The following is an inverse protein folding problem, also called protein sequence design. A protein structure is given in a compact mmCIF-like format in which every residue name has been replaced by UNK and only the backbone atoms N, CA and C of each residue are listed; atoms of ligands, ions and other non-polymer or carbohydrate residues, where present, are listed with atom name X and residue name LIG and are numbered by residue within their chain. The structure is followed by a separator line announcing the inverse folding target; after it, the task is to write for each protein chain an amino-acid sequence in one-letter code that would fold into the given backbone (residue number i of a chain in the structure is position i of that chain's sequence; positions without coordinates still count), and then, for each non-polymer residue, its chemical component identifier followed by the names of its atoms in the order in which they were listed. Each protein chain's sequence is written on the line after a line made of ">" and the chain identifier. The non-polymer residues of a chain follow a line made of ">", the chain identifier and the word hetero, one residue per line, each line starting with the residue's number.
data_IF_240094163945
#
_entry.id   IF_240094163945
#
_cell.length_a   1.000
_cell.length_b   1.000
_cell.length_c   1.000
_cell.angle_alpha   90.00
_cell.angle_beta   90.00
_cell.angle_gamma   90.00
#
_symmetry.space_group_name_H-M   'P 1'
#
loop_
_entity.id
_entity.type
_entity.pdbx_description
1 polymer ?
#
# COMPACT_ATOMS: atom_id res chain seq x y z
N UNK A 1 13.01 -16.10 -1.66
CA UNK A 1 14.29 -16.68 -1.43
C UNK A 1 13.75 -18.37 -0.89
N UNK A 2 13.15 -18.46 -0.07
CA UNK A 2 12.26 -19.74 0.06
C UNK A 2 11.38 -20.64 -1.30
N UNK A 3 11.00 -19.70 -1.52
CA UNK A 3 10.47 -19.94 -3.09
C UNK A 3 11.40 -20.63 -3.57
N UNK A 4 12.31 -20.24 -4.40
CA UNK A 4 13.21 -20.55 -4.93
C UNK A 4 14.13 -22.20 -4.49
N UNK A 5 14.33 -22.23 -3.29
CA UNK A 5 15.10 -23.81 -2.60
C UNK A 5 13.31 -24.55 -2.87
N UNK A 6 12.36 -24.36 -2.51
CA UNK A 6 11.26 -24.55 -2.97
C UNK A 6 10.84 -25.09 -4.31
N UNK A 7 11.09 -24.45 -5.40
CA UNK A 7 11.25 -24.84 -6.84
C UNK A 7 11.95 -25.80 -7.30
N UNK A 8 13.21 -25.55 -6.37
CA UNK A 8 14.36 -26.55 -7.15
C UNK A 8 14.02 -27.93 -6.49
N UNK A 9 13.73 -28.10 -5.32
CA UNK A 9 13.60 -29.53 -4.88
C UNK A 9 11.94 -30.12 -4.67
N UNK A 10 11.09 -29.39 -4.68
CA UNK A 10 9.96 -29.57 -5.35
C UNK A 10 8.90 -28.65 -6.27
N UNK A 11 8.92 -28.84 -7.05
CA UNK A 11 8.41 -27.90 -8.32
C UNK A 11 6.88 -28.16 -8.24
N UNK A 12 6.37 -29.59 -7.77
CA UNK A 12 5.15 -29.90 -7.99
C UNK A 12 4.53 -28.77 -6.50
N UNK A 13 4.58 -28.87 -5.36
CA UNK A 13 4.70 -28.35 -5.00
C UNK A 13 4.22 -26.82 -4.12
N UNK A 14 5.36 -26.29 -5.10
CA UNK A 14 5.33 -24.95 -5.02
C UNK A 14 4.42 -24.95 -6.34
N UNK A 15 4.29 -25.20 -7.11
CA UNK A 15 2.72 -24.75 -8.71
C UNK A 15 1.50 -24.94 -7.99
N UNK A 16 1.30 -26.39 -6.98
CA UNK A 16 -0.14 -26.30 -5.88
C UNK A 16 0.01 -25.11 -5.23
N UNK A 17 0.89 -24.48 -4.22
CA UNK A 17 0.73 -23.37 -3.59
C UNK A 17 0.37 -22.10 -4.68
N UNK A 18 1.13 -21.73 -5.94
CA UNK A 18 0.84 -20.98 -6.67
C UNK A 18 -0.74 -21.08 -7.28
N UNK A 19 -0.77 -22.00 -7.31
CA UNK A 19 -2.16 -22.19 -7.66
C UNK A 19 -3.37 -21.91 -7.06
N UNK A 20 -3.13 -21.97 -5.63
CA UNK A 20 -4.24 -21.58 -4.89
C UNK A 20 -3.90 -20.20 -4.03
N UNK A 21 -3.23 -19.79 -4.42
CA UNK A 21 -2.61 -18.11 -4.11
C UNK A 21 -1.47 -18.05 -2.52
N UNK A 22 -1.42 -19.50 -2.32
CA UNK A 22 -0.38 -19.90 -0.91
C UNK A 22 1.08 -19.06 -1.25
N UNK A 23 1.17 -17.76 -0.37
CA UNK A 23 2.38 -17.30 -0.68
C UNK A 23 3.42 -18.07 0.61
N UNK A 24 4.90 -17.26 0.61
CA UNK A 24 6.02 -17.33 1.79
C UNK A 24 5.10 -17.00 2.88
N UNK A 25 4.43 -16.15 2.85
CA UNK A 25 3.51 -15.75 4.19
C UNK A 25 2.19 -16.43 4.86
N UNK A 26 2.06 -17.43 3.89
CA UNK A 26 0.73 -18.31 4.39
C UNK A 26 1.50 -19.67 5.24
N UNK A 27 2.87 -19.85 4.87
CA UNK A 27 3.48 -21.11 4.54
C UNK A 27 5.21 -21.02 5.66
N UNK A 28 5.49 -19.94 5.55
CA UNK A 28 6.70 -20.14 5.96
C UNK A 28 6.80 -18.98 7.29
N UNK A 29 6.08 -17.84 7.46
CA UNK A 29 5.95 -17.11 8.73
C UNK A 29 5.24 -17.56 9.90
N UNK A 30 3.98 -18.25 9.62
CA UNK A 30 4.12 -18.52 10.73
C UNK A 30 4.80 -20.00 11.78
N UNK A 31 5.65 -20.35 11.00
CA UNK A 31 6.79 -21.52 11.32
C UNK A 31 7.79 -19.91 11.57
N UNK A 32 8.31 -18.86 11.09
CA UNK A 32 9.32 -18.01 11.99
C UNK A 32 8.94 -17.27 13.09
N UNK A 33 7.37 -16.42 12.77
CA UNK A 33 6.83 -16.08 14.04
C UNK A 33 6.90 -16.75 15.31
N UNK A 34 6.81 -17.73 15.55
CA UNK A 34 6.67 -18.70 16.63
C UNK A 34 8.13 -19.52 16.94
N UNK A 35 8.92 -19.08 15.94
CA UNK A 35 10.27 -20.23 15.54
C UNK A 35 10.03 -21.25 16.01
N UNK A 36 9.20 -22.17 15.45
CA UNK A 36 8.28 -23.66 15.23
C UNK A 36 7.66 -23.94 16.65
N UNK A 37 7.45 -23.31 17.48
CA UNK A 37 7.01 -23.45 19.11
C UNK A 37 5.41 -23.94 18.91
N UNK A 38 4.92 -24.06 18.02
CA UNK A 38 3.59 -24.33 17.89
C UNK A 38 3.20 -25.45 17.11
N UNK A 39 4.47 -26.04 16.27
CA UNK A 39 4.48 -27.47 15.69
C UNK A 39 5.26 -28.47 16.67
N UNK A 40 6.02 -28.22 17.07
CA UNK A 40 6.96 -29.27 17.91
C UNK A 40 6.81 -28.95 19.59
N UNK A 41 7.00 -30.08 20.01
CA UNK A 41 6.62 -29.72 21.56
C UNK A 41 8.36 -29.67 21.99
N UNK A 42 8.16 -29.41 23.54
CA UNK A 42 9.50 -28.72 23.79
C UNK A 42 10.87 -29.45 23.71
N UNK A 43 10.91 -30.39 24.12
CA UNK A 43 12.06 -31.35 23.82
C UNK A 43 12.86 -31.54 22.00
N UNK A 44 11.83 -32.11 21.25
CA UNK A 44 11.60 -32.00 19.73
C UNK A 44 12.43 -30.30 19.41
N UNK A 45 11.45 -29.02 19.67
CA UNK A 45 12.09 -28.04 19.34
C UNK A 45 13.19 -27.22 20.75
N UNK A 46 13.51 -27.97 21.27
CA UNK A 46 14.92 -27.65 21.44
C UNK A 46 15.70 -28.46 20.79
N UNK A 47 15.80 -29.77 20.49
CA UNK A 47 16.67 -30.44 19.42
C UNK A 47 16.44 -29.85 17.97
N UNK A 48 15.91 -28.44 17.88
CA UNK A 48 15.78 -27.98 16.43
C UNK A 48 16.40 -26.76 16.36
N UNK A 49 16.58 -26.28 18.20
CA UNK A 49 17.18 -25.02 18.26
C UNK A 49 19.34 -25.54 18.14
N UNK A 50 19.13 -26.62 18.73
CA UNK A 50 20.78 -27.07 18.84
C UNK A 50 20.84 -26.90 17.33
N UNK A 51 20.43 -27.41 16.55
CA UNK A 51 20.79 -27.41 14.54
C UNK A 51 20.82 -25.83 14.19
N UNK A 52 19.63 -25.34 14.98
CA UNK A 52 19.71 -23.83 14.18
C UNK A 52 20.50 -22.46 14.73
N UNK A 53 21.24 -22.96 15.55
CA UNK A 53 22.18 -22.18 16.47
C UNK A 53 23.98 -22.68 15.81
N UNK A 54 23.79 -24.02 15.70
CA UNK A 54 25.35 -24.48 15.33
C UNK A 54 25.59 -24.88 13.76
N UNK A 55 24.08 -23.76 12.83
CA UNK A 55 24.25 -23.57 11.54
C UNK A 55 24.87 -22.44 10.97
N UNK A 56 24.61 -21.95 9.73
CA UNK A 56 24.79 -20.99 9.45
C UNK A 56 22.96 -20.59 9.40
N UNK A 57 22.85 -18.84 9.48
CA UNK A 57 21.23 -18.73 9.95
C UNK A 57 20.30 -18.97 8.93
N UNK A 58 20.71 -19.06 7.66
CA UNK A 58 20.08 -19.13 6.58
C UNK A 58 19.81 -20.74 6.65
N UNK A 59 20.58 -21.89 7.59
CA UNK A 59 19.40 -22.99 7.96
C UNK A 59 18.18 -23.76 8.02
N UNK A 60 17.59 -22.23 9.33
CA UNK A 60 16.27 -22.20 9.23
C UNK A 60 15.46 -22.02 7.58
N UNK A 61 15.76 -21.71 6.47
CA UNK A 61 15.20 -22.24 5.36
C UNK A 61 15.03 -23.09 5.29
N UNK A 62 15.94 -23.74 5.30
CA UNK A 62 16.08 -25.24 4.67
C UNK A 62 15.16 -26.95 5.52
N UNK A 63 15.23 -26.20 7.23
CA UNK A 63 14.04 -26.44 8.03
C UNK A 63 12.88 -26.67 7.44
N UNK A 64 12.52 -25.19 6.82
CA UNK A 64 11.27 -24.88 6.72
C UNK A 64 10.93 -25.36 5.33
N UNK A 65 11.88 -25.30 4.43
CA UNK A 65 11.36 -26.22 2.95
C UNK A 65 11.33 -27.88 3.11
N UNK A 66 12.22 -28.68 4.08
CA UNK A 66 12.31 -29.95 4.54
C UNK A 66 11.06 -29.77 5.28
N UNK A 67 10.04 -28.97 6.11
CA UNK A 67 8.76 -29.26 6.49
C UNK A 67 7.61 -29.32 5.69
N UNK A 68 7.65 -28.46 4.44
CA UNK A 68 6.68 -28.88 3.60
C UNK A 68 6.74 -29.89 2.86
N UNK A 69 8.01 -30.25 2.15
CA UNK A 69 8.44 -31.62 1.51
C UNK A 69 7.72 -32.70 2.30
N UNK A 70 8.39 -32.88 3.45
CA UNK A 70 7.84 -34.09 4.33
C UNK A 70 6.41 -34.31 4.32
N UNK A 71 5.43 -32.71 4.31
CA UNK A 71 4.11 -33.14 5.01
C UNK A 71 3.38 -32.98 3.27
N UNK A 72 4.16 -33.09 1.74
CA UNK A 72 3.46 -32.88 0.82
C UNK A 72 2.25 -33.53 0.64
N UNK A 73 2.38 -34.44 0.94
CA UNK A 73 1.52 -35.69 0.85
C UNK A 73 -0.41 -34.66 1.22
N UNK A 74 -0.10 -34.39 2.17
CA UNK A 74 -0.74 -33.32 3.01
C UNK A 74 -1.45 -32.52 2.48
N UNK A 75 -0.15 -31.35 2.19
CA UNK A 75 -0.56 -30.11 1.39
C UNK A 75 -1.28 -30.31 0.17
N UNK A 76 -0.84 -31.43 -0.55
CA UNK A 76 -1.28 -31.67 -2.01
C UNK A 76 -2.54 -31.51 -2.01
N UNK A 77 -3.20 -32.42 -0.82
CA UNK A 77 -4.95 -32.72 -1.25
C UNK A 77 -5.49 -31.50 -0.90
N UNK A 78 -4.74 -30.52 -0.10
CA UNK A 78 -5.65 -29.40 0.34
C UNK A 78 -5.65 -28.25 -1.13
N UNK A 79 -6.79 -27.71 -0.85
CA UNK A 79 -7.55 -26.22 -1.69
C UNK A 79 -8.47 -25.61 -1.57
N UNK A 80 -8.16 -25.26 -0.12
CA UNK A 80 -8.80 -24.17 0.56
C UNK A 80 -7.69 -23.15 1.08
N UNK A 81 -7.79 -21.87 0.97
CA UNK A 81 -6.67 -21.12 1.69
C UNK A 81 -6.49 -21.29 3.08
N UNK A 82 -7.67 -21.05 3.64
CA UNK A 82 -7.79 -21.16 5.13
C UNK A 82 -7.58 -22.46 6.00
N UNK A 83 -7.66 -23.49 5.52
CA UNK A 83 -7.09 -24.91 5.41
C UNK A 83 -5.28 -24.96 5.59
N UNK A 84 -4.97 -24.29 4.66
CA UNK A 84 -3.26 -23.82 4.48
C UNK A 84 -3.18 -23.24 5.97
N UNK A 85 -3.62 -21.85 6.11
CA UNK A 85 -3.15 -21.17 7.11
C UNK A 85 -3.60 -22.07 8.79
N UNK A 86 -4.39 -22.69 8.25
CA UNK A 86 -4.76 -23.50 10.17
C UNK A 86 -3.42 -24.81 9.45
N UNK A 87 -3.13 -25.52 8.80
CA UNK A 87 -2.12 -26.32 8.86
C UNK A 87 -0.65 -25.79 9.48
N UNK A 88 -0.73 -24.72 8.88
CA UNK A 88 0.46 -23.87 9.30
C UNK A 88 0.70 -23.75 10.66
N UNK A 89 -0.25 -23.27 11.55
CA UNK A 89 -0.68 -23.13 13.30
C UNK A 89 -0.57 -24.36 13.71
N UNK A 90 -0.79 -25.40 13.43
CA UNK A 90 -0.83 -26.47 14.23
C UNK A 90 -0.37 -27.90 14.04
N UNK A 91 -0.21 -28.43 15.30
CA UNK A 91 0.92 -29.51 14.92
C UNK A 91 0.37 -30.53 14.01
N UNK A 92 1.46 -31.10 13.21
CA UNK A 92 1.25 -32.32 12.21
C UNK A 92 1.97 -33.55 12.93
N UNK A 93 2.09 -34.00 12.53
CA UNK A 93 2.36 -36.07 13.32
C UNK A 93 3.92 -36.01 12.36
N UNK A 94 4.85 -35.68 12.43
CA UNK A 94 6.14 -35.17 12.10
C UNK A 94 6.67 -35.44 13.34
N UNK A 95 7.89 -36.41 13.02
CA UNK A 95 9.47 -36.10 13.89
C UNK A 95 10.23 -35.20 13.61
N UNK A 96 10.97 -34.26 14.62
CA UNK A 96 11.75 -33.51 14.02
C UNK A 96 12.88 -34.37 13.48
N UNK A 97 13.74 -35.06 14.38
CA UNK A 97 14.69 -35.93 13.62
C UNK A 97 14.61 -36.12 11.48
N UNK A 98 13.44 -35.98 10.97
CA UNK A 98 12.98 -36.39 9.90
C UNK A 98 13.12 -35.40 9.30
N UNK A 99 12.52 -33.86 9.59
CA UNK A 99 12.82 -32.66 8.99
C UNK A 99 14.47 -32.57 9.20
N UNK A 100 15.20 -33.03 10.19
CA UNK A 100 16.41 -31.93 10.26
C UNK A 100 17.27 -33.30 9.28
N UNK A 101 16.85 -34.77 9.36
CA UNK A 101 17.67 -35.27 8.30
C UNK A 101 17.55 -34.76 7.08
N UNK A 102 16.74 -34.57 6.51
CA UNK A 102 16.02 -34.05 5.15
C UNK A 102 16.41 -32.45 5.25
N UNK A 103 16.46 -31.37 5.78
CA UNK A 103 17.22 -30.24 6.09
C UNK A 103 18.83 -30.48 5.49
N UNK A 104 19.63 -31.40 6.27
CA UNK A 104 20.71 -31.41 5.88
C UNK A 104 21.38 -31.71 4.57
N UNK A 105 20.35 -32.61 4.24
CA UNK A 105 20.18 -33.62 2.72
C UNK A 105 20.14 -32.31 1.98
N UNK A 106 19.14 -30.97 2.09
CA UNK A 106 18.49 -30.22 1.05
C UNK A 106 19.65 -29.21 1.10
N UNK A 107 20.51 -28.82 2.90
CA UNK A 107 21.62 -28.06 1.83
C UNK A 107 22.97 -28.57 1.36
N UNK A 108 22.89 -29.73 1.20
CA UNK A 108 24.36 -30.68 0.36
C UNK A 108 23.82 -30.05 -0.99
N UNK A 109 22.96 -30.44 -0.90
CA UNK A 109 22.37 -31.18 -2.92
C UNK A 109 22.22 -29.54 -3.38
N UNK A 110 21.80 -28.69 -2.43
CA UNK A 110 21.22 -27.35 -2.67
C UNK A 110 22.41 -26.43 -3.95
N UNK A 111 22.76 -26.06 -5.16
CA UNK A 111 23.45 -25.63 -5.71
C UNK A 111 23.40 -24.02 -4.96
N UNK A 112 25.02 -23.68 -5.49
CA UNK A 112 25.62 -22.41 -4.92
C UNK A 112 25.08 -21.23 -5.40
N UNK A 113 24.39 -21.24 -6.53
CA UNK A 113 24.03 -20.24 -7.14
C UNK A 113 22.19 -19.53 -6.57
N UNK A 114 21.27 -20.60 -5.88
CA UNK A 114 20.26 -20.79 -5.13
C UNK A 114 20.41 -20.61 -3.72
N UNK A 115 21.62 -21.06 -3.18
CA UNK A 115 21.88 -21.63 -1.86
C UNK A 115 21.73 -20.09 -0.91
N UNK A 116 20.80 -20.10 -0.15
CA UNK A 116 20.27 -18.90 0.42
C UNK A 116 21.59 -18.07 1.91
N UNK A 117 22.44 -19.06 1.70
CA UNK A 117 23.86 -18.95 2.55
C UNK A 117 24.94 -17.64 1.74
N UNK A 118 24.27 -17.09 0.44
CA UNK A 118 25.02 -16.16 -0.16
C UNK A 118 24.58 -14.95 0.06
N UNK A 119 22.65 -14.79 0.52
CA UNK A 119 21.84 -13.97 0.81
C UNK A 119 21.95 -13.09 2.00
N UNK A 120 22.19 -14.70 2.99
CA UNK A 120 22.15 -13.75 4.62
C UNK A 120 23.30 -13.70 4.43
N UNK A 121 23.74 -12.97 5.70
CA UNK A 121 24.95 -12.87 6.15
C UNK A 121 25.07 -13.58 7.86
N UNK A 122 26.81 -14.43 7.86
CA UNK A 122 26.66 -15.17 8.64
C UNK A 122 26.62 -13.98 10.26
N UNK A 123 26.20 -15.08 11.46
CA UNK A 123 25.80 -14.48 12.80
C UNK A 123 27.50 -13.28 13.02
N UNK A 124 26.40 -12.27 13.42
CA UNK A 124 27.58 -11.46 13.79
C UNK A 124 27.14 -10.76 15.45
N UNK A 125 27.97 -10.92 16.16
CA UNK A 125 27.78 -10.27 18.14
C UNK A 125 27.02 -8.88 17.75
N UNK A 126 26.22 -8.70 18.55
CA UNK A 126 26.11 -6.63 18.86
C UNK A 126 27.45 -6.30 19.70
N UNK A 127 27.66 -4.77 18.95
CA UNK A 127 28.64 -4.20 19.56
C UNK A 127 28.11 -4.11 21.09
N UNK A 128 29.08 -4.31 22.00
CA UNK A 128 29.28 -4.07 23.84
C UNK A 128 29.50 -1.93 23.52
N UNK A 129 28.09 -1.96 24.71
CA UNK A 129 28.02 -0.78 24.98
C UNK A 129 27.11 0.35 24.34
N UNK A 130 27.27 -0.13 23.13
CA UNK A 130 26.61 0.67 21.84
C UNK A 130 25.48 0.29 21.40
N UNK A 131 24.99 0.78 20.50
CA UNK A 131 23.61 0.01 19.83
C UNK A 131 24.49 -0.11 18.55
N UNK A 132 24.66 -0.71 17.08
CA UNK A 132 24.91 -0.11 15.90
C UNK A 132 23.91 0.45 14.86
N UNK A 133 24.15 1.29 14.50
CA UNK A 133 23.21 2.40 13.77
C UNK A 133 22.93 1.51 12.85
N UNK A 134 21.17 0.87 12.68
CA UNK A 134 21.31 -0.21 11.78
C UNK A 134 19.83 0.90 10.48
N UNK A 135 20.45 0.83 9.74
CA UNK A 135 19.84 1.29 8.36
C UNK A 135 19.41 0.06 7.00
N UNK A 136 19.59 -1.03 7.58
CA UNK A 136 18.92 -2.55 6.59
C UNK A 136 17.38 -2.52 6.35
N UNK A 137 16.98 -1.28 7.28
CA UNK A 137 15.24 -1.61 6.95
C UNK A 137 14.71 -1.60 5.90
N UNK A 138 13.68 -1.72 4.91
CA UNK A 138 13.07 -1.41 3.52
C UNK A 138 12.94 -0.19 3.60
N UNK A 139 14.16 0.06 3.06
CA UNK A 139 13.86 2.22 2.95
C UNK A 139 12.58 2.17 1.90
N UNK A 140 12.43 1.72 0.61
CA UNK A 140 11.34 1.55 0.31
C UNK A 140 9.86 1.94 0.04
N UNK A 141 9.79 1.41 1.35
CA UNK A 141 8.52 1.38 2.25
C UNK A 141 7.87 2.29 2.91
N UNK A 142 9.13 2.89 3.64
CA UNK A 142 8.91 4.03 4.38
C UNK A 142 9.26 5.32 3.52
N UNK A 143 9.82 5.69 2.32
CA UNK A 143 10.01 6.00 1.61
C UNK A 143 8.66 6.83 0.97
N UNK A 144 8.17 5.35 0.36
CA UNK A 144 6.59 5.81 -0.50
C UNK A 144 5.86 6.27 0.56
N UNK A 145 5.73 5.88 1.84
CA UNK A 145 4.09 6.34 2.49
C UNK A 145 4.75 7.74 2.82
N UNK A 146 5.99 8.25 2.51
CA UNK A 146 6.59 10.03 2.90
C UNK A 146 6.28 10.67 1.92
N UNK A 147 6.44 9.90 0.65
CA UNK A 147 6.12 10.25 -1.29
C UNK A 147 4.69 11.11 -0.93
N UNK A 148 3.72 9.38 -0.66
CA UNK A 148 1.89 9.82 -0.27
C UNK A 148 1.84 10.60 0.00
N UNK A 149 2.25 11.26 1.42
CA UNK A 149 1.98 12.15 2.55
C UNK A 149 2.31 13.64 1.54
N UNK A 150 4.09 13.80 0.86
CA UNK A 150 3.84 14.95 0.04
C UNK A 150 2.82 15.14 -0.72
N UNK A 151 2.57 13.90 -1.71
CA UNK A 151 1.59 14.15 -2.80
C UNK A 151 -0.08 14.53 -2.14
N UNK A 152 -0.17 14.39 -1.18
CA UNK A 152 -1.50 14.42 -0.06
C UNK A 152 -1.39 15.82 0.12
N UNK A 153 -0.21 16.34 0.62
CA UNK A 153 0.10 18.17 0.67
C UNK A 153 -0.06 18.86 -0.26
N UNK A 154 0.86 18.25 -1.21
CA UNK A 154 0.45 19.05 -2.43
C UNK A 154 -0.78 19.16 -2.98
N UNK A 155 -1.70 18.28 -2.97
CA UNK A 155 -2.80 18.13 -3.78
C UNK A 155 -3.93 19.22 -2.67
N UNK A 156 -3.62 19.01 -1.19
CA UNK A 156 -4.62 20.18 -0.29
C UNK A 156 -3.98 21.49 -0.25
N UNK A 157 -2.79 22.09 -0.72
CA UNK A 157 -2.58 23.16 -1.03
C UNK A 157 -2.93 23.41 -2.40
N UNK A 158 -3.29 23.13 -3.50
CA UNK A 158 -3.78 23.59 -4.87
C UNK A 158 -5.04 23.46 -4.52
N UNK A 159 -5.49 22.61 -4.15
CA UNK A 159 -7.16 22.56 -3.59
C UNK A 159 -7.64 23.83 -2.82
N UNK A 160 -6.96 24.15 -2.07
CA UNK A 160 -7.26 25.61 -1.22
C UNK A 160 -7.07 26.96 -2.62
N UNK A 161 -6.25 26.70 -2.52
CA UNK A 161 -5.60 27.91 -4.03
C UNK A 161 -6.55 28.33 -5.15
N UNK A 162 -7.44 27.01 -5.58
CA UNK A 162 -8.22 27.18 -6.40
C UNK A 162 -9.50 27.35 -5.79
N UNK A 163 -9.84 26.86 -4.51
CA UNK A 163 -10.51 27.71 -3.96
C UNK A 163 -11.07 28.91 -3.99
N UNK A 164 -9.53 29.66 -3.20
CA UNK A 164 -9.77 31.26 -3.13
C UNK A 164 -10.20 31.50 -4.53
N UNK A 165 -9.20 31.61 -5.31
CA UNK A 165 -9.79 31.64 -6.65
C UNK A 165 -11.02 31.87 -7.44
N UNK A 166 -11.60 30.20 -7.05
CA UNK A 166 -13.24 30.56 -7.21
C UNK A 166 -14.05 31.68 -6.57
N UNK A 167 -13.91 31.72 -4.99
CA UNK A 167 -14.42 32.94 -4.34
C UNK A 167 -13.67 34.20 -5.26
N UNK A 168 -12.74 34.15 -5.25
CA UNK A 168 -12.40 36.20 -5.96
C UNK A 168 -13.31 35.75 -6.97
N UNK A 169 -12.86 35.15 -8.27
CA UNK A 169 -13.95 35.23 -9.51
C UNK A 169 -15.33 35.03 -9.21
N UNK A 170 -15.89 34.81 -8.05
CA UNK A 170 -17.68 34.82 -7.79
C UNK A 170 -17.87 36.59 -7.01
N UNK A 171 -17.06 37.15 -6.56
CA UNK A 171 -16.93 38.47 -6.21
C UNK A 171 -16.79 39.43 -7.05
N UNK A 172 -15.89 39.13 -7.94
CA UNK A 172 -15.89 40.13 -9.21
C UNK A 172 -17.15 39.52 -10.11
N UNK A 173 -17.38 38.63 -10.39
CA UNK A 173 -18.76 38.18 -11.08
C UNK A 173 -19.83 39.38 -10.78
N UNK A 174 -20.38 39.20 -9.52
CA UNK A 174 -21.26 40.19 -8.60
C UNK A 174 -21.09 41.34 -8.52
N UNK A 175 -20.10 42.03 -8.16
CA UNK A 175 -19.42 43.20 -8.57
C UNK A 175 -19.70 43.86 -10.04
N UNK A 176 -19.47 42.91 -11.26
CA UNK A 176 -19.69 43.27 -12.74
C UNK A 176 -21.22 43.35 -12.62
N UNK A 177 -22.13 42.60 -11.67
CA UNK A 177 -23.63 41.90 -12.02
C UNK A 177 -24.02 43.39 -11.62
N UNK A 178 -23.48 43.88 -10.36
CA UNK A 178 -24.17 45.24 -10.05
C UNK A 178 -24.07 46.67 -10.13
N UNK A 179 -23.09 46.54 -11.05
CA UNK A 179 -22.62 47.52 -11.83
C UNK A 179 -23.38 47.35 -13.39
N UNK A 180 -23.33 46.50 -13.87
CA UNK A 180 -24.39 46.80 -15.43
C UNK A 180 -25.79 46.94 -14.33
N UNK A 181 -26.62 46.13 -13.43
CA UNK A 181 -28.09 46.38 -13.04
C UNK A 181 -27.82 47.80 -12.37
N UNK A 182 -27.16 48.69 -12.01
CA UNK A 182 -26.87 50.30 -12.04
C UNK A 182 -27.08 51.14 -13.12
N UNK A 183 -26.27 50.19 -14.15
CA UNK A 183 -25.46 51.15 -15.49
C UNK A 183 -27.19 51.27 -16.25
N UNK A 184 -27.83 49.84 -16.35
CA UNK A 184 -29.07 49.51 -16.88
C UNK A 184 -30.02 50.83 -16.12
N UNK A 185 -29.95 50.78 -14.73
CA UNK A 185 -31.37 51.87 -13.97
C UNK A 185 -31.05 53.02 -14.70
N UNK A 186 -29.49 53.59 -14.72
CA UNK A 186 -29.62 54.89 -15.22
C UNK A 186 -29.68 55.31 -16.45
N UNK A 187 -29.64 54.35 -17.66
CA UNK A 187 -29.93 54.46 -19.04
C UNK A 187 -31.53 54.01 -18.75
N UNK A 188 -32.43 53.72 -18.31
CA UNK A 188 -33.51 53.71 -18.23
C UNK A 188 -34.04 55.27 -17.89
N UNK A 189 -33.45 55.01 -16.69
CA UNK A 189 -33.99 56.85 -15.94
C UNK A 189 -33.82 57.87 -17.19
N UNK A 190 -33.04 57.74 -17.52
CA UNK A 190 -32.19 58.78 -19.17
C UNK A 190 -33.99 58.52 -20.25
N UNK A 191 -33.71 57.15 -20.53
CA UNK A 191 -35.00 57.70 -21.64
C UNK A 191 -36.21 57.81 -21.19
N UNK A 192 -36.66 57.88 -19.77
CA UNK A 192 -37.80 58.24 -19.15
C UNK A 192 -37.74 59.91 -19.15
N UNK A 193 -36.79 60.05 -18.54
CA UNK A 193 -36.59 61.85 -18.77
C UNK A 193 -36.47 62.75 -20.26
N UNK A 194 -35.72 61.81 -21.34
CA UNK A 194 -36.02 62.10 -22.60
C UNK A 194 -37.48 61.91 -23.53
N UNK A 195 -38.47 60.94 -22.59
CA UNK A 195 -39.29 61.06 -23.29
C UNK A 195 -40.44 61.65 -22.68
N UNK A 196 -40.52 62.55 -21.32
CA UNK A 196 -40.99 62.91 -20.58
C UNK A 196 -41.12 64.30 -20.93
N UNK A 197 -39.61 64.92 -21.98
CA UNK A 197 -38.99 66.20 -22.39
C UNK A 197 -39.94 66.33 -23.76
N UNK A 198 -39.76 64.86 -24.55
CA UNK A 198 -40.30 65.08 -25.54
C UNK A 198 -42.07 65.30 -25.79
N UNK A 199 -43.12 64.54 -24.96
CA UNK A 199 -44.32 65.23 -24.08
C UNK A 199 -44.27 66.39 -24.13
N UNK A 200 -43.21 67.16 -22.93
CA UNK A 200 -43.62 68.46 -22.61
C UNK A 200 -43.38 69.28 -24.28
N UNK A 201 -42.68 68.81 -24.90
CA UNK A 201 -42.61 69.69 -26.13
C UNK A 201 -43.77 69.87 -27.02
N UNK A 202 -44.30 68.80 -26.99
CA UNK A 202 -45.62 68.98 -28.24
C UNK A 202 -46.62 69.12 -27.36
N UNK A 203 -46.46 68.98 -26.05
CA UNK A 203 -47.92 70.07 -25.54
C UNK A 203 -47.65 71.62 -25.59
N UNK A 204 -46.51 72.12 -25.46
CA UNK A 204 -46.19 73.73 -25.61
C UNK A 204 -46.13 73.68 -27.29
N UNK A 205 -46.16 73.10 -28.67
CA UNK A 205 -46.43 73.29 -29.71
C UNK A 205 -47.67 73.23 -29.68
N UNK A 206 -48.47 72.26 -29.47
CA UNK A 206 -50.21 72.59 -29.50
C UNK A 206 -50.72 73.48 -28.43
N UNK A 207 -50.30 73.78 -27.54
CA UNK A 207 -50.56 75.34 -27.31
C UNK A 207 -50.20 76.40 -28.08
N UNK A 208 -49.00 76.66 -28.45
CA UNK A 208 -48.83 77.71 -29.50
C UNK A 208 -49.72 77.67 -30.56
N UNK A 209 -49.86 76.68 -31.08
CA UNK A 209 -50.68 76.10 -32.24
C UNK A 209 -52.30 77.08 -31.70
N UNK A 210 -52.71 76.41 -30.88
CA UNK A 210 -54.30 76.91 -29.96
C UNK A 210 -54.35 78.41 -29.82
N UNK A 211 -53.18 79.07 -29.57
CA UNK A 211 -52.88 80.47 -29.89
C UNK A 211 -52.52 81.67 -30.96
N UNK A 212 -52.53 80.73 -31.91
CA UNK A 212 -52.57 81.09 -33.19
C UNK A 212 -53.38 81.51 -34.20
N UNK A 213 -54.77 80.38 -34.03
CA UNK A 213 -56.09 80.64 -34.08
C UNK A 213 -57.34 81.73 -33.61
#
# INVERSE_FOLDING_TARGET
>A
MIENLLTHHDHTLLAHFVRYKVTSQIYAWPLFETFFSEIFNRDEWLCLFDHIFSNHPSFVLYIITSYCINNRSALLRVTELDDFKYFFHHRNPISVQTILTEAYRLSEVTPVDIDPKRMIESFQPLTRGQYPVFNKYPKFIVDYQIQEKEKLRQEEMNYIRQRELNVEMYRERQQRRHEEESWLRQQQLLIEAEEKRRTLLLQEDTRVKEQKN
#
